data_IF_534063780451
#
_entry.id   IF_534063780451
#
_cell.length_a   1.000
_cell.length_b   1.000
_cell.length_c   1.000
_cell.angle_alpha   90.00
_cell.angle_beta   90.00
_cell.angle_gamma   90.00
#
_symmetry.space_group_name_H-M   'P 1'
#
loop_
_entity.id
_entity.type
_entity.pdbx_description
1 polymer ?
#
# COMPACT_ATOMS: atom_id res chain seq x y z
N UNK A 1 -22.50 5.95 5.96
CA UNK A 1 -23.55 5.04 4.93
C UNK A 1 -22.74 3.37 5.25
N UNK A 2 -23.48 2.72 5.24
CA UNK A 2 -23.08 1.57 5.46
C UNK A 2 -22.86 0.55 3.77
N UNK A 3 -21.69 1.32 2.57
CA UNK A 3 -21.76 0.24 1.70
C UNK A 3 -21.45 -1.21 1.63
N UNK A 4 -22.86 -1.64 1.26
CA UNK A 4 -22.57 -3.17 0.94
C UNK A 4 -21.23 -3.35 0.41
N UNK A 5 -20.68 -4.70 0.77
CA UNK A 5 -19.85 -5.09 -0.01
C UNK A 5 -19.60 -5.72 -1.40
N UNK A 6 -19.15 -5.11 -2.25
CA UNK A 6 -19.60 -5.27 -4.03
C UNK A 6 -18.31 -6.29 -4.23
N UNK A 7 -18.50 -7.33 -4.91
CA UNK A 7 -17.80 -8.49 -5.49
C UNK A 7 -17.63 -8.15 -7.16
N UNK A 8 -16.43 -7.93 -7.69
CA UNK A 8 -15.91 -7.73 -9.57
C UNK A 8 -15.59 -9.20 -9.66
N UNK A 9 -15.67 -10.26 -10.61
CA UNK A 9 -14.67 -10.96 -11.57
C UNK A 9 -13.39 -10.33 -11.41
N UNK A 10 -12.58 -11.22 -11.25
CA UNK A 10 -11.36 -10.84 -11.75
C UNK A 10 -10.47 -11.33 -13.45
N UNK A 11 -9.94 -10.43 -14.11
CA UNK A 11 -9.87 -10.25 -15.08
C UNK A 11 -8.34 -11.29 -15.59
N UNK A 12 -9.03 -12.26 -16.33
CA UNK A 12 -8.29 -13.45 -16.62
C UNK A 12 -8.37 -14.73 -15.61
N UNK A 13 -9.18 -14.55 -14.89
CA UNK A 13 -9.41 -15.51 -13.22
C UNK A 13 -10.86 -15.85 -13.18
N UNK A 14 -11.71 -16.20 -14.35
CA UNK A 14 -13.15 -15.97 -14.06
C UNK A 14 -13.86 -16.65 -13.32
N UNK A 15 -13.03 -17.73 -12.22
CA UNK A 15 -13.56 -18.65 -10.96
C UNK A 15 -13.12 -17.68 -10.05
N UNK A 16 -12.55 -16.10 -9.95
CA UNK A 16 -12.27 -15.89 -9.00
C UNK A 16 -13.15 -14.42 -9.01
N UNK A 17 -12.90 -13.67 -7.91
CA UNK A 17 -13.48 -12.35 -7.19
C UNK A 17 -12.46 -11.91 -6.37
N UNK A 18 -12.76 -10.12 -6.18
CA UNK A 18 -12.70 -9.57 -5.47
C UNK A 18 -13.30 -8.64 -4.92
N UNK A 19 -13.33 -8.23 -3.34
CA UNK A 19 -14.32 -7.40 -2.68
C UNK A 19 -13.66 -5.87 -3.01
N UNK A 20 -14.78 -4.85 -2.77
CA UNK A 20 -14.51 -3.53 -2.64
C UNK A 20 -13.38 -3.20 -0.94
N UNK A 21 -13.93 -4.56 -0.09
CA UNK A 21 -13.39 -4.64 0.98
C UNK A 21 -11.53 -4.94 1.24
N UNK A 22 -11.21 -5.73 -0.15
CA UNK A 22 -9.99 -6.21 -0.13
C UNK A 22 -10.05 -7.72 0.26
N UNK A 23 -10.91 -8.40 0.16
CA UNK A 23 -10.86 -10.02 0.26
C UNK A 23 -11.55 -10.65 -1.46
N UNK A 24 -10.98 -11.76 -1.08
CA UNK A 24 -10.79 -12.32 -2.36
C UNK A 24 -11.41 -13.69 -2.31
N UNK A 25 -12.65 -14.05 -2.79
CA UNK A 25 -13.21 -15.51 -3.39
C UNK A 25 -12.91 -16.46 -4.46
N UNK A 26 -13.31 -17.62 -4.16
CA UNK A 26 -13.40 -18.58 -5.43
C UNK A 26 -14.30 -19.58 -5.66
N UNK A 27 -14.76 -19.63 -6.75
CA UNK A 27 -16.14 -20.49 -7.09
C UNK A 27 -15.23 -21.81 -7.34
N UNK A 28 -14.12 -22.16 -7.26
CA UNK A 28 -13.86 -23.34 -7.63
C UNK A 28 -14.67 -24.26 -6.54
N UNK A 29 -15.03 -25.83 -7.10
CA UNK A 29 -15.36 -27.14 -6.38
C UNK A 29 -14.59 -27.46 -5.04
N UNK A 30 -14.78 -27.26 -3.88
CA UNK A 30 -13.91 -27.77 -2.94
C UNK A 30 -14.54 -28.91 -2.26
N UNK A 31 -14.00 -29.65 -1.92
CA UNK A 31 -14.61 -31.15 -0.98
C UNK A 31 -15.82 -31.56 -1.47
N UNK A 32 -16.43 -31.53 -2.90
CA UNK A 32 -16.93 -31.61 -3.71
C UNK A 32 -18.58 -30.62 -3.49
N UNK A 33 -18.32 -29.73 -2.62
CA UNK A 33 -19.06 -28.63 -2.15
C UNK A 33 -18.97 -27.30 -3.25
N UNK A 34 -20.13 -26.89 -4.12
CA UNK A 34 -20.31 -25.80 -5.15
C UNK A 34 -20.02 -24.14 -3.77
N UNK A 35 -19.80 -23.64 -4.70
CA UNK A 35 -20.31 -22.10 -3.79
C UNK A 35 -18.81 -21.44 -3.58
N UNK A 36 -19.06 -20.10 -3.71
CA UNK A 36 -17.57 -19.12 -3.31
C UNK A 36 -17.03 -19.37 -2.01
N UNK A 37 -16.05 -19.51 -2.04
CA UNK A 37 -15.03 -19.96 -0.49
C UNK A 37 -13.85 -18.35 -0.77
N UNK A 38 -14.18 -17.75 0.63
CA UNK A 38 -13.44 -16.69 1.07
C UNK A 38 -11.94 -17.20 0.92
N UNK A 39 -10.90 -16.79 0.28
CA UNK A 39 -9.11 -16.92 0.46
C UNK A 39 -8.66 -16.62 1.46
N UNK A 40 -7.91 -16.76 1.82
CA UNK A 40 -6.84 -16.31 2.96
C UNK A 40 -5.28 -16.14 2.14
N UNK A 41 -5.28 -14.77 1.61
CA UNK A 41 -4.12 -14.11 1.27
C UNK A 41 -3.00 -14.38 2.08
N UNK A 42 -1.52 -14.65 1.97
CA UNK A 42 -0.32 -14.61 2.79
C UNK A 42 0.47 -13.80 2.13
N UNK A 43 1.22 -12.89 2.87
CA UNK A 43 1.78 -11.79 2.77
C UNK A 43 3.19 -12.31 2.44
N UNK A 44 4.05 -11.55 1.33
CA UNK A 44 4.91 -11.18 0.71
C UNK A 44 5.83 -10.73 1.59
N UNK A 45 7.97 -11.21 1.17
CA UNK A 45 8.59 -10.45 1.47
C UNK A 45 8.66 -9.12 2.24
N UNK A 46 7.65 -8.26 1.35
CA UNK A 46 7.49 -7.12 1.71
C UNK A 46 6.24 -6.48 2.51
N UNK A 47 5.60 -7.69 2.77
CA UNK A 47 4.66 -7.26 3.58
C UNK A 47 2.74 -7.17 2.80
N UNK A 48 3.15 -7.33 1.71
CA UNK A 48 1.73 -6.86 0.46
C UNK A 48 1.08 -8.65 0.46
N UNK A 49 -0.08 -8.77 0.54
CA UNK A 49 -1.27 -9.63 0.53
C UNK A 49 -1.15 -10.42 -1.20
N UNK A 50 -0.83 -11.82 -0.91
CA UNK A 50 -0.90 -12.06 -2.37
C UNK A 50 -1.64 -13.36 -2.15
N UNK A 51 -2.56 -13.89 -3.36
CA UNK A 51 -3.28 -14.97 -3.53
C UNK A 51 -2.55 -15.76 -4.95
N UNK A 52 -2.63 -17.31 -4.51
CA UNK A 52 -2.49 -18.16 -6.08
C UNK A 52 -3.45 -18.27 -6.45
N UNK A 53 -3.78 -18.00 -7.71
CA UNK A 53 -4.86 -18.04 -8.77
C UNK A 53 -4.69 -18.77 -9.54
N UNK A 54 -5.97 -20.01 -10.03
CA UNK A 54 -5.27 -20.53 -10.97
C UNK A 54 -6.26 -20.44 -12.16
N UNK A 55 -5.93 -20.83 -13.71
CA UNK A 55 -6.54 -20.83 -14.60
C UNK A 55 -6.08 -21.80 -15.47
N UNK A 56 -6.62 -21.80 -17.13
CA UNK A 56 -6.39 -22.76 -17.78
C UNK A 56 -4.85 -22.77 -18.33
N UNK A 57 -4.20 -21.63 -18.32
CA UNK A 57 -2.85 -21.53 -18.39
C UNK A 57 -1.96 -21.39 -17.47
N UNK A 58 -2.39 -21.87 -16.13
CA UNK A 58 -1.51 -22.22 -14.88
C UNK A 58 -1.75 -21.83 -13.95
N UNK A 59 -0.90 -21.43 -12.56
CA UNK A 59 -1.12 -21.12 -11.78
C UNK A 59 -0.24 -20.06 -11.59
N UNK A 60 -0.67 -18.61 -11.33
CA UNK A 60 0.09 -17.28 -11.18
C UNK A 60 -0.17 -16.89 -9.83
N UNK A 61 0.42 -16.20 -8.70
CA UNK A 61 0.67 -15.82 -7.86
C UNK A 61 -0.01 -13.83 -8.33
N UNK A 62 -0.53 -13.41 -7.62
CA UNK A 62 -0.80 -12.22 -7.39
C UNK A 62 -1.29 -11.12 -6.53
N UNK A 63 -1.05 -9.97 -6.34
CA UNK A 63 -1.04 -9.29 -5.38
C UNK A 63 -2.44 -8.94 -5.00
N UNK A 64 -3.01 -8.31 -4.29
CA UNK A 64 -4.61 -8.79 -3.68
C UNK A 64 -4.52 -6.79 -4.23
N UNK A 65 -4.51 -6.39 -3.56
CA UNK A 65 -4.11 -4.27 -4.13
C UNK A 65 -4.24 -4.34 -5.49
N UNK A 66 -3.43 -4.84 -5.96
CA UNK A 66 -3.24 -4.53 -7.50
C UNK A 66 -4.50 -5.57 -8.47
N UNK A 67 -5.33 -6.76 -7.92
CA UNK A 67 -6.03 -7.48 -8.55
C UNK A 67 -7.67 -6.10 -8.13
N UNK A 68 -7.57 -5.90 -7.12
CA UNK A 68 -8.57 -4.60 -6.58
C UNK A 68 -8.66 -3.28 -6.94
N UNK A 69 -7.45 -3.48 -7.35
CA UNK A 69 -7.25 -1.81 -7.97
C UNK A 69 -8.07 -1.98 -9.21
N UNK A 70 -7.27 -2.91 -10.31
CA UNK A 70 -7.67 -3.12 -11.49
C UNK A 70 -9.37 -3.50 -11.62
N UNK A 71 -9.76 -3.68 -10.65
CA UNK A 71 -11.36 -4.46 -10.76
C UNK A 71 -12.12 -2.90 -10.53
N UNK A 72 -12.07 -2.34 -9.30
CA UNK A 72 -12.54 -1.13 -8.97
C UNK A 72 -12.06 0.88 -9.77
N UNK A 73 -10.58 0.29 -9.75
CA UNK A 73 -10.31 1.68 -10.57
C UNK A 73 -10.12 1.61 -12.10
N UNK A 74 -10.45 0.45 -12.34
CA UNK A 74 -10.05 0.49 -13.89
C UNK A 74 -8.58 0.15 -14.13
N UNK A 75 -8.27 -0.25 -15.43
CA UNK A 75 -6.81 -0.73 -15.46
C UNK A 75 -5.86 0.38 -15.61
N UNK A 76 -4.60 -0.33 -14.80
CA UNK A 76 -3.60 0.40 -14.38
C UNK A 76 -2.90 0.80 -15.58
N UNK A 77 -2.59 2.55 -15.40
CA UNK A 77 -2.23 3.32 -16.41
C UNK A 77 -0.85 3.34 -16.63
N UNK A 78 0.18 3.61 -17.63
CA UNK A 78 1.31 2.87 -17.86
C UNK A 78 1.90 4.02 -17.25
N UNK A 79 3.49 3.89 -16.51
CA UNK A 79 3.93 4.47 -15.72
C UNK A 79 3.36 5.29 -14.27
N UNK A 80 2.31 4.42 -13.96
CA UNK A 80 1.55 4.09 -12.80
C UNK A 80 1.95 2.98 -11.87
N UNK A 81 1.87 3.26 -10.71
CA UNK A 81 1.74 1.96 -9.55
C UNK A 81 0.36 1.68 -8.46
N UNK A 82 0.43 0.95 -7.99
CA UNK A 82 -1.00 1.03 -7.38
C UNK A 82 -0.48 1.23 -5.80
N UNK A 83 -1.03 2.24 -5.21
CA UNK A 83 -0.46 2.73 -3.88
C UNK A 83 -1.58 2.52 -2.99
N UNK A 84 -1.24 2.45 -1.29
CA UNK A 84 -1.99 2.30 -0.11
C UNK A 84 -1.95 3.90 -0.06
N UNK A 85 -3.07 4.37 0.37
CA UNK A 85 -3.44 5.80 0.62
C UNK A 85 -2.69 5.87 2.14
N UNK A 86 -3.17 4.91 3.18
CA UNK A 86 -2.96 4.92 4.57
C UNK A 86 -1.44 4.39 5.09
N UNK A 87 -0.21 3.73 3.60
CA UNK A 87 0.31 3.11 4.14
C UNK A 87 0.45 2.03 4.46
N UNK A 88 -0.55 1.52 4.50
CA UNK A 88 -1.12 -0.22 5.01
C UNK A 88 -0.79 -1.24 3.89
N UNK A 89 0.01 -1.93 3.80
CA UNK A 89 0.55 -2.79 2.56
C UNK A 89 -1.08 -3.40 2.94
N UNK A 90 -1.51 -4.19 3.80
CA UNK A 90 -2.70 -5.23 4.05
C UNK A 90 -3.65 -4.43 3.98
N UNK A 91 -4.18 -3.44 3.88
CA UNK A 91 -5.46 -2.46 3.64
C UNK A 91 -6.01 -2.22 2.59
N UNK A 92 -6.08 -3.47 1.54
CA UNK A 92 -6.47 -3.39 0.38
C UNK A 92 -8.20 -2.62 0.25
N UNK A 93 -8.84 -2.35 0.98
CA UNK A 93 -9.91 -1.82 0.46
C UNK A 93 -9.82 -0.93 -0.99
N UNK A 94 -10.91 -0.51 -1.65
CA UNK A 94 -10.58 -0.10 -2.90
C UNK A 94 -10.60 1.54 -2.89
N UNK A 95 -10.84 2.10 -1.53
CA UNK A 95 -11.43 3.53 -1.21
C UNK A 95 -9.86 3.69 -0.86
N UNK A 96 -9.16 2.63 0.11
CA UNK A 96 -7.73 3.01 0.43
C UNK A 96 -6.69 2.81 -0.49
N UNK A 97 -6.95 2.65 -2.16
CA UNK A 97 -5.82 2.36 -3.40
C UNK A 97 -6.31 3.44 -4.06
N UNK A 98 -5.07 3.93 -4.66
CA UNK A 98 -5.14 4.83 -5.54
C UNK A 98 -4.07 4.18 -6.93
N UNK A 99 -4.22 5.09 -7.80
CA UNK A 99 -2.83 4.71 -8.71
C UNK A 99 -2.01 5.97 -9.10
N UNK A 100 -0.61 6.25 -9.11
CA UNK A 100 0.02 7.53 -8.82
C UNK A 100 1.50 6.67 -9.01
N UNK A 101 2.52 8.37 -9.24
CA UNK A 101 3.70 7.94 -9.37
C UNK A 101 4.66 7.07 -8.06
N UNK A 102 5.79 6.89 -8.22
CA UNK A 102 6.19 6.59 -7.62
C UNK A 102 7.03 8.10 -6.45
N UNK A 103 7.00 8.73 -7.01
CA UNK A 103 7.53 10.55 -5.94
C UNK A 103 5.94 10.78 -5.13
N UNK A 104 4.72 10.50 -5.92
CA UNK A 104 3.56 10.58 -4.74
C UNK A 104 3.43 9.64 -3.75
N UNK A 105 3.84 8.23 -4.18
CA UNK A 105 3.92 7.16 -2.88
C UNK A 105 5.11 7.41 -2.28
N UNK A 106 6.13 7.97 -2.73
CA UNK A 106 7.23 8.32 -1.68
C UNK A 106 6.36 9.17 -0.46
N UNK A 107 5.64 10.43 -0.86
CA UNK A 107 5.32 11.78 -0.35
C UNK A 107 4.16 11.41 0.41
N UNK A 108 3.27 10.01 0.37
CA UNK A 108 2.03 9.40 1.10
C UNK A 108 2.79 9.28 2.65
N UNK A 109 4.10 8.66 2.42
CA UNK A 109 4.81 7.66 3.24
C UNK A 109 5.55 8.50 3.88
N UNK A 110 6.13 9.58 3.28
CA UNK A 110 6.68 11.25 4.18
C UNK A 110 5.25 11.90 5.28
N UNK A 111 4.46 11.96 4.19
CA UNK A 111 3.12 12.62 5.32
C UNK A 111 2.50 12.15 6.42
N UNK A 112 2.43 10.88 6.32
CA UNK A 112 1.86 9.86 7.39
C UNK A 112 3.11 9.72 8.64
N UNK A 113 4.38 10.38 8.47
CA UNK A 113 5.09 10.33 9.50
C UNK A 113 5.05 11.52 10.68
N UNK A 114 4.93 11.47 11.72
CA UNK A 114 4.71 12.43 12.91
C UNK A 114 5.63 12.43 13.92
N UNK A 115 6.58 11.60 13.50
CA UNK A 115 8.41 12.05 14.23
C UNK A 115 9.06 11.89 13.32
N UNK A 116 10.26 12.39 13.20
CA UNK A 116 11.74 12.75 12.84
C UNK A 116 12.36 10.93 13.10
N UNK A 117 13.32 10.34 12.39
CA UNK A 117 14.09 9.12 12.68
C UNK A 117 14.47 8.94 14.40
N UNK A 118 14.68 10.40 14.74
CA UNK A 118 14.98 10.55 16.28
C UNK A 118 14.05 10.78 17.13
N UNK A 119 13.07 10.70 16.95
CA UNK A 119 11.14 11.18 17.72
C UNK A 119 11.32 12.10 18.49
N UNK A 120 11.66 13.10 16.98
CA UNK A 120 11.33 14.64 17.38
C UNK A 120 9.79 14.58 16.44
N UNK A 121 9.01 15.22 16.83
CA UNK A 121 8.10 15.61 16.36
C UNK A 121 7.88 16.45 15.28
N UNK A 122 7.16 16.33 14.16
CA UNK A 122 7.01 17.18 12.91
C UNK A 122 5.99 18.27 12.94
N UNK A 123 6.08 18.73 14.00
CA UNK A 123 4.87 19.88 14.06
C UNK A 123 5.50 21.14 14.60
N UNK A 124 4.59 21.98 14.35
CA UNK A 124 4.95 23.59 14.38
C UNK A 124 5.86 23.79 13.62
N UNK A 125 7.09 25.11 14.44
CA UNK A 125 8.24 25.12 14.24
C UNK A 125 9.51 24.17 13.66
N UNK A 126 9.31 22.64 14.22
CA UNK A 126 10.04 22.11 14.37
C UNK A 126 10.08 21.30 12.79
N UNK A 127 8.97 21.25 12.00
CA UNK A 127 8.81 20.89 10.50
C UNK A 127 9.87 21.92 9.77
N UNK A 128 10.60 21.94 8.97
CA UNK A 128 10.62 22.71 7.86
C UNK A 128 10.90 21.84 6.46
N UNK A 129 11.18 22.72 5.38
CA UNK A 129 11.01 21.68 4.01
C UNK A 129 11.85 22.21 3.22
N UNK A 130 13.14 21.35 3.53
CA UNK A 130 14.65 21.68 2.52
C UNK A 130 13.92 22.30 0.82
N UNK A 131 15.18 22.26 0.47
CA UNK A 131 15.10 23.16 -1.42
C UNK A 131 14.88 21.68 -1.56
N UNK A 132 16.13 20.57 -1.07
CA UNK A 132 15.87 19.41 -1.97
C UNK A 132 14.69 18.14 -1.70
N UNK A 133 13.68 19.48 -1.37
CA UNK A 133 12.65 17.97 -0.84
C UNK A 133 12.12 17.60 0.44
N UNK A 134 11.70 16.52 1.13
CA UNK A 134 11.39 16.02 2.15
C UNK A 134 11.12 16.61 2.97
N UNK A 135 11.04 16.34 4.12
CA UNK A 135 10.40 16.97 5.79
C UNK A 135 12.30 16.73 6.54
N UNK A 136 12.53 17.45 7.14
CA UNK A 136 13.44 18.09 7.71
C UNK A 136 13.23 18.61 9.06
N UNK A 137 14.04 18.01 10.51
CA UNK A 137 13.65 18.41 11.42
C UNK A 137 14.82 19.30 12.22
N UNK A 138 14.20 20.28 12.35
CA UNK A 138 15.34 21.50 13.12
C UNK A 138 15.94 21.13 14.06
N UNK A 139 15.42 20.60 15.21
CA UNK A 139 15.99 20.14 16.47
C UNK A 139 17.47 19.16 16.04
N UNK A 140 16.99 18.37 14.89
CA UNK A 140 18.08 17.56 14.44
C UNK A 140 19.43 18.44 13.79
N UNK A 141 18.61 19.38 13.27
CA UNK A 141 19.97 19.95 12.12
C UNK A 141 20.52 21.50 13.59
N UNK A 142 19.88 21.71 14.20
CA UNK A 142 20.49 22.20 15.78
C UNK A 142 21.57 21.07 16.73
N UNK A 143 21.22 19.62 16.55
CA UNK A 143 22.01 19.15 17.23
C UNK A 143 23.51 18.73 16.47
N UNK A 144 22.52 18.58 15.22
CA UNK A 144 24.17 18.13 14.04
C UNK A 144 24.99 19.31 14.30
N UNK A 145 24.68 21.12 14.39
CA UNK A 145 25.61 21.88 14.24
C UNK A 145 26.48 22.23 15.77
N UNK A 146 25.62 22.06 16.53
CA UNK A 146 26.46 21.36 18.16
C UNK A 146 27.43 20.62 17.95
N UNK A 147 27.13 19.50 17.68
CA UNK A 147 28.34 18.83 17.67
C UNK A 147 28.96 18.48 16.43
N UNK A 148 29.17 19.32 15.33
CA UNK A 148 30.02 20.12 14.48
C UNK A 148 31.57 21.05 15.09
N UNK A 149 30.49 22.15 15.84
CA UNK A 149 30.80 23.16 16.85
C UNK A 149 31.93 22.57 17.60
N UNK A 150 31.68 21.55 18.54
CA UNK A 150 32.32 21.07 19.87
C UNK A 150 33.41 19.86 18.68
N UNK A 151 33.47 19.13 18.04
CA UNK A 151 34.06 18.55 17.52
C UNK A 151 35.40 19.61 16.62
N UNK A 152 34.85 20.87 16.52
CA UNK A 152 35.86 22.01 15.66
C UNK A 152 37.24 22.92 17.27
N UNK A 153 36.57 22.58 18.18
CA UNK A 153 36.59 23.34 19.26
C UNK A 153 37.70 22.31 20.27
N UNK A 154 38.00 20.89 19.77
CA UNK A 154 38.75 20.17 20.35
C UNK A 154 39.56 19.82 19.44
#
# INVERSE_FOLDING_TARGET
MNHAEEWRTIAGFPLYEVSSLGRIRSWHTHNGQPGPRIMRPGPDDKGYLTAILRSTAGRATRKVHRLVAEAFLGPLPKGLQTRHLDSNNQNNAATNLAYGTQLENMADRVALKENCKNGHPFEGDNLYIPTQGGRGCRTCARDADRRRREKAAS
#
